data_IF_938494620574
#
_entry.id   IF_938494620574
#
_cell.length_a   1.000
_cell.length_b   1.000
_cell.length_c   1.000
_cell.angle_alpha   90.00
_cell.angle_beta   90.00
_cell.angle_gamma   90.00
#
_symmetry.space_group_name_H-M   'P 1'
#
loop_
_entity.id
_entity.type
_entity.pdbx_description
1 polymer ?
#
# COMPACT_ATOMS: atom_id res chain seq x y z
N UNK A 1 -27.99 -19.29 58.61
CA UNK A 1 -26.85 -18.39 58.27
C UNK A 1 -26.95 -18.18 56.88
N UNK A 2 -27.79 -16.49 56.81
CA UNK A 2 -27.97 -16.13 55.65
C UNK A 2 -26.73 -15.71 55.33
N UNK A 3 -26.65 -15.47 53.39
CA UNK A 3 -25.93 -14.77 53.40
C UNK A 3 -26.40 -13.01 53.27
N UNK A 4 -25.49 -12.33 53.57
CA UNK A 4 -25.52 -10.80 53.46
C UNK A 4 -26.09 -10.51 52.54
N UNK A 5 -27.37 -9.36 52.37
CA UNK A 5 -27.97 -8.88 51.16
C UNK A 5 -26.72 -7.64 50.19
N UNK A 6 -27.07 -8.11 49.02
CA UNK A 6 -26.23 -7.79 47.68
C UNK A 6 -26.28 -6.09 48.12
N UNK A 7 -25.01 -5.12 48.14
CA UNK A 7 -25.51 -3.75 47.99
C UNK A 7 -26.27 -3.23 47.09
N UNK A 8 -27.18 -2.64 47.38
CA UNK A 8 -28.77 -2.06 46.71
C UNK A 8 -28.15 -1.13 45.51
N UNK A 9 -26.66 -1.15 45.27
CA UNK A 9 -26.03 -0.24 44.42
C UNK A 9 -25.66 -1.35 42.54
N UNK A 10 -26.04 -2.24 42.58
CA UNK A 10 -26.51 -3.38 41.56
C UNK A 10 -27.49 -3.18 40.96
N UNK A 11 -28.44 -2.98 41.70
CA UNK A 11 -30.13 -2.89 40.87
C UNK A 11 -30.67 -2.62 39.18
N UNK A 12 -29.78 -1.61 38.97
CA UNK A 12 -30.10 -0.67 37.67
C UNK A 12 -28.61 -0.80 36.66
N UNK A 13 -28.20 -2.31 36.49
CA UNK A 13 -27.03 -2.62 36.02
C UNK A 13 -27.22 -4.00 35.27
N UNK A 14 -27.71 -3.65 33.78
CA UNK A 14 -28.31 -4.75 33.04
C UNK A 14 -27.48 -4.86 31.78
N UNK A 15 -26.87 -6.05 32.12
CA UNK A 15 -25.34 -6.50 31.26
C UNK A 15 -26.07 -7.15 29.54
N UNK A 16 -27.12 -7.69 29.58
CA UNK A 16 -27.42 -8.30 28.46
C UNK A 16 -28.51 -7.53 28.34
N UNK A 17 -28.75 -6.75 26.76
CA UNK A 17 -29.56 -6.19 26.42
C UNK A 17 -30.59 -6.68 25.95
N UNK A 18 -30.22 -7.89 25.13
CA UNK A 18 -31.22 -8.97 24.02
C UNK A 18 -30.88 -9.83 24.79
N UNK A 19 -31.70 -10.93 24.77
CA UNK A 19 -31.48 -12.15 24.20
C UNK A 19 -32.10 -13.23 23.07
N UNK A 20 -31.46 -13.80 21.98
CA UNK A 20 -32.12 -14.25 20.63
C UNK A 20 -31.46 -15.63 20.86
N UNK A 21 -31.98 -16.49 21.41
CA UNK A 21 -31.88 -17.55 21.51
C UNK A 21 -30.59 -17.86 22.07
N UNK A 22 -29.34 -18.82 21.89
CA UNK A 22 -28.23 -18.95 21.94
C UNK A 22 -26.75 -17.79 21.66
N UNK A 23 -27.53 -16.35 21.13
CA UNK A 23 -27.08 -15.58 21.05
C UNK A 23 -27.26 -13.93 21.84
N UNK A 24 -26.48 -13.98 23.18
CA UNK A 24 -26.66 -12.87 23.83
C UNK A 24 -26.08 -11.28 23.28
N UNK A 25 -27.17 -10.48 23.65
CA UNK A 25 -26.17 -9.26 23.09
C UNK A 25 -25.95 -8.31 24.65
N UNK A 26 -24.29 -8.31 24.92
CA UNK A 26 -23.75 -7.50 25.88
C UNK A 26 -23.93 -6.61 25.65
N UNK A 27 -23.73 -5.29 26.11
CA UNK A 27 -23.77 -4.17 26.16
C UNK A 27 -21.84 -3.97 26.05
N UNK A 28 -21.16 -4.94 26.63
CA UNK A 28 -19.61 -4.89 26.28
C UNK A 28 -19.69 -5.21 24.44
N UNK A 29 -20.22 -6.00 24.08
CA UNK A 29 -20.17 -6.67 22.91
C UNK A 29 -20.31 -5.45 22.41
N UNK A 30 -21.38 -4.92 22.52
CA UNK A 30 -22.01 -3.68 21.62
C UNK A 30 -20.91 -2.72 21.62
N UNK A 31 -20.26 -2.28 22.49
CA UNK A 31 -19.23 -1.45 22.52
C UNK A 31 -18.13 -1.55 21.80
N UNK A 32 -17.31 -2.84 21.85
CA UNK A 32 -15.96 -3.33 21.11
C UNK A 32 -16.57 -3.64 19.70
N UNK A 33 -18.06 -3.82 19.49
CA UNK A 33 -18.06 -3.99 17.73
C UNK A 33 -18.02 -2.53 16.99
N UNK A 34 -18.44 -1.54 17.69
CA UNK A 34 -18.98 -0.25 17.28
C UNK A 34 -17.72 0.37 16.93
N UNK A 35 -16.47 0.14 18.31
CA UNK A 35 -14.92 0.79 18.54
C UNK A 35 -14.42 0.15 16.87
N UNK A 36 -14.59 -1.68 17.25
CA UNK A 36 -13.88 -2.39 15.75
C UNK A 36 -14.72 -1.45 14.41
N UNK A 37 -15.76 -1.84 14.49
CA UNK A 37 -16.43 -0.96 12.72
C UNK A 37 -16.08 0.20 12.77
N UNK A 38 -16.12 0.89 13.74
CA UNK A 38 -15.44 2.79 13.18
C UNK A 38 -14.07 2.44 12.90
N UNK A 39 -13.00 1.94 13.77
CA UNK A 39 -11.53 1.47 13.41
C UNK A 39 -11.13 1.09 11.56
N UNK A 40 -12.09 0.00 11.70
CA UNK A 40 -12.29 -0.85 10.49
C UNK A 40 -12.32 0.24 9.04
N UNK A 41 -13.60 1.02 9.07
CA UNK A 41 -13.84 2.18 8.16
C UNK A 41 -13.01 3.23 8.47
N UNK A 42 -12.60 3.68 9.19
CA UNK A 42 -11.41 5.09 9.16
C UNK A 42 -10.07 4.46 8.50
N UNK A 43 -9.81 3.49 8.76
CA UNK A 43 -8.61 2.91 7.78
C UNK A 43 -8.89 2.51 6.32
N UNK A 44 -10.00 1.44 6.34
CA UNK A 44 -10.33 1.59 4.96
C UNK A 44 -10.58 3.15 4.31
N UNK A 45 -10.97 4.12 4.81
CA UNK A 45 -11.53 5.64 4.37
C UNK A 45 -9.96 5.90 4.23
N UNK A 46 -9.35 6.36 5.12
CA UNK A 46 -7.67 7.09 4.79
C UNK A 46 -6.92 5.95 4.23
N UNK A 47 -6.82 5.12 3.62
CA UNK A 47 -6.52 4.20 2.80
C UNK A 47 -6.71 4.40 1.37
N UNK A 48 -7.91 4.64 1.05
CA UNK A 48 -8.90 5.11 -0.15
C UNK A 48 -8.56 6.41 -0.86
N UNK A 49 -8.59 7.41 -0.02
CA UNK A 49 -8.11 9.22 0.56
C UNK A 49 -6.27 8.86 -0.19
N UNK A 50 -5.66 8.22 0.54
CA UNK A 50 -4.50 8.01 0.07
C UNK A 50 -3.84 8.08 -1.20
N UNK A 51 -4.93 6.55 -1.82
CA UNK A 51 -4.59 6.01 -3.12
C UNK A 51 -4.88 6.75 -4.00
N UNK A 52 -6.05 7.22 -3.59
CA UNK A 52 -6.65 8.25 -4.47
C UNK A 52 -5.79 9.29 -5.19
N UNK A 53 -5.75 9.98 -4.23
CA UNK A 53 -4.74 11.84 -4.01
C UNK A 53 -3.96 11.36 -4.87
N UNK A 54 -3.06 10.47 -4.50
CA UNK A 54 -1.81 10.37 -4.47
C UNK A 54 -0.85 9.74 -5.64
N UNK A 55 -0.15 10.27 -6.46
CA UNK A 55 0.61 9.16 -7.22
C UNK A 55 1.50 8.43 -7.04
N UNK A 56 1.68 7.10 -8.42
CA UNK A 56 2.84 6.29 -7.30
C UNK A 56 4.09 6.79 -7.33
N UNK A 57 4.40 7.78 -8.57
CA UNK A 57 6.31 8.51 -8.42
C UNK A 57 6.03 9.50 -6.61
N UNK A 58 4.68 9.89 -6.64
CA UNK A 58 4.95 10.64 -4.87
C UNK A 58 5.49 9.97 -3.93
N UNK A 59 4.35 8.73 -3.57
CA UNK A 59 5.00 7.22 -3.22
C UNK A 59 6.23 7.00 -3.23
N UNK A 60 6.77 6.52 -3.64
CA UNK A 60 8.35 6.43 -4.79
C UNK A 60 9.23 7.54 -3.30
N UNK A 61 9.14 8.73 -3.68
CA UNK A 61 9.78 9.81 -3.12
C UNK A 61 9.68 9.60 -2.00
N UNK A 62 7.80 9.37 -1.29
CA UNK A 62 7.68 8.93 0.22
C UNK A 62 8.82 8.20 0.58
N UNK A 63 8.72 7.26 0.07
CA UNK A 63 9.79 5.79 0.54
C UNK A 63 10.85 5.93 0.05
N UNK A 64 11.38 7.06 -0.36
CA UNK A 64 13.22 7.90 -0.22
C UNK A 64 13.48 8.29 0.68
N UNK A 65 12.47 8.94 1.48
CA UNK A 65 12.64 9.71 2.70
C UNK A 65 12.20 9.05 3.81
N UNK A 66 12.15 7.75 3.95
CA UNK A 66 11.82 6.87 5.03
C UNK A 66 12.97 5.83 4.95
N UNK A 67 13.30 5.52 3.44
CA UNK A 67 14.62 4.78 3.67
C UNK A 67 15.96 5.10 3.86
N UNK A 68 16.01 6.52 3.86
CA UNK A 68 16.90 7.49 3.82
C UNK A 68 17.98 7.62 4.88
N UNK A 69 17.58 7.41 6.21
CA UNK A 69 18.42 6.87 7.52
C UNK A 69 19.34 5.81 7.13
N UNK A 70 18.22 4.80 6.57
CA UNK A 70 19.00 3.54 6.46
C UNK A 70 20.86 3.33 5.31
N UNK A 71 20.60 4.09 4.99
CA UNK A 71 21.90 4.73 3.47
C UNK A 71 23.17 4.65 5.01
N UNK A 72 22.89 5.02 6.04
CA UNK A 72 23.50 5.09 7.13
C UNK A 72 24.75 3.34 7.44
N UNK A 73 23.25 2.67 7.02
CA UNK A 73 24.14 1.31 7.30
C UNK A 73 24.55 0.13 6.32
N UNK A 74 24.84 1.52 5.03
CA UNK A 74 25.49 1.09 3.51
C UNK A 74 24.65 0.37 2.75
N UNK A 75 23.60 0.70 2.67
CA UNK A 75 22.21 0.22 1.88
C UNK A 75 22.30 0.89 0.80
N UNK A 76 22.67 1.13 -1.12
CA UNK A 76 22.71 2.09 -2.05
C UNK A 76 20.62 2.63 -2.28
N UNK A 77 20.43 3.51 -1.08
CA UNK A 77 19.01 4.24 -1.23
C UNK A 77 18.87 4.44 -2.61
N UNK A 78 20.09 5.36 -3.15
CA UNK A 78 19.64 6.30 -4.44
C UNK A 78 19.35 5.04 -5.78
N UNK A 79 20.05 4.33 -5.69
CA UNK A 79 19.95 3.07 -6.91
C UNK A 79 18.44 2.39 -6.74
N UNK A 80 18.06 1.99 -5.41
CA UNK A 80 16.63 1.50 -4.97
C UNK A 80 15.47 2.16 -5.41
N UNK A 81 15.90 3.58 -5.49
CA UNK A 81 14.76 4.43 -5.68
C UNK A 81 14.66 4.59 -7.27
N UNK A 82 16.00 4.94 -7.83
CA UNK A 82 15.93 4.89 -9.53
C UNK A 82 15.47 3.80 -10.15
N UNK A 83 15.87 2.36 -9.66
CA UNK A 83 15.15 0.73 -9.70
C UNK A 83 13.24 1.17 -9.98
N UNK A 84 13.13 1.75 -8.65
CA UNK A 84 11.68 1.79 -8.72
C UNK A 84 11.02 2.54 -9.15
N UNK A 85 12.04 4.01 -9.92
CA UNK A 85 10.52 4.84 -10.18
C UNK A 85 11.08 4.74 -11.79
N UNK A 86 11.88 3.35 -12.44
CA UNK A 86 11.92 3.35 -13.55
C UNK A 86 10.82 2.55 -13.64
N UNK A 87 10.81 1.40 -12.87
CA UNK A 87 9.70 0.39 -12.85
C UNK A 87 8.49 1.11 -12.40
N UNK A 88 8.05 2.36 -11.93
CA UNK A 88 6.68 2.59 -11.79
C UNK A 88 6.06 2.93 -13.86
N UNK A 89 7.56 3.89 -13.92
CA UNK A 89 7.32 4.29 -15.55
C UNK A 89 6.83 2.86 -16.57
N UNK A 90 7.89 1.94 -16.04
CA UNK A 90 7.71 1.46 -17.03
C UNK A 90 6.29 0.41 -16.83
N UNK A 91 5.37 -0.42 -15.70
CA UNK A 91 4.36 -1.04 -15.30
C UNK A 91 3.36 -0.51 -16.78
N UNK A 92 3.38 0.96 -17.44
CA UNK A 92 2.02 1.20 -17.77
C UNK A 92 2.45 0.64 -19.34
N UNK A 93 3.70 0.92 -19.55
CA UNK A 93 4.28 -0.27 -20.83
C UNK A 93 3.72 -1.58 -20.92
N UNK A 94 3.78 -2.69 -19.95
CA UNK A 94 3.76 -3.61 -19.32
C UNK A 94 1.93 -3.60 -19.73
N UNK A 95 1.60 -2.80 -19.09
CA UNK A 95 -0.15 -2.89 -19.25
C UNK A 95 -0.32 -2.81 -20.97
N UNK A 96 -0.09 -1.83 -21.24
CA UNK A 96 -0.32 -1.72 -23.16
C UNK A 96 0.41 -2.57 -23.54
N UNK A 97 1.70 -3.80 -23.61
CA UNK A 97 1.75 -4.55 -24.07
C UNK A 97 1.07 -6.00 -24.12
N UNK A 98 0.25 -5.62 -22.86
CA UNK A 98 -0.53 -6.89 -22.37
C UNK A 98 -2.22 -6.96 -22.67
N UNK A 99 -2.35 -5.54 -23.20
CA UNK A 99 -3.42 -5.11 -24.23
C UNK A 99 -3.46 -5.20 -25.55
N UNK A 100 -2.34 -4.87 -25.70
CA UNK A 100 -2.33 -5.16 -27.20
C UNK A 100 -1.88 -6.61 -27.69
N UNK A 101 -1.49 -7.31 -26.82
CA UNK A 101 -1.33 -8.74 -27.14
C UNK A 101 -2.79 -9.33 -26.74
N UNK A 102 -3.57 -9.13 -25.68
CA UNK A 102 -5.05 -9.33 -25.70
C UNK A 102 -5.59 -9.08 -26.31
N UNK A 103 -6.15 -8.05 -27.37
CA UNK A 103 -6.93 -7.48 -28.19
C UNK A 103 -6.11 -8.14 -29.49
N UNK A 104 -5.04 -8.77 -29.50
CA UNK A 104 -4.77 -9.83 -30.91
C UNK A 104 -4.77 -11.26 -30.70
N UNK A 105 -4.88 -11.65 -29.27
CA UNK A 105 -5.78 -12.46 -28.93
C UNK A 105 -7.30 -12.76 -29.37
N UNK A 106 -7.82 -11.98 -29.18
CA UNK A 106 -9.06 -11.55 -29.36
C UNK A 106 -9.70 -11.80 -30.81
N UNK A 107 -8.99 -11.06 -31.94
CA UNK A 107 -8.88 -10.72 -32.93
C UNK A 107 -8.81 -11.84 -33.79
N UNK A 108 -7.94 -12.82 -33.32
CA UNK A 108 -7.44 -14.65 -33.72
C UNK A 108 -8.64 -15.52 -33.83
N UNK A 109 -10.08 -14.84 -32.96
CA UNK A 109 -10.83 -15.62 -32.93
C UNK A 109 -10.64 -17.37 -32.45
N UNK A 110 -9.62 -17.22 -31.39
CA UNK A 110 -9.24 -18.75 -30.81
C UNK A 110 -11.07 -19.71 -30.58
N UNK A 111 -11.12 -20.56 -30.68
CA UNK A 111 -12.03 -21.23 -30.37
C UNK A 111 -11.97 -22.18 -28.88
N UNK A 112 -12.25 -21.52 -27.83
CA UNK A 112 -12.04 -21.69 -26.64
C UNK A 112 -12.49 -22.90 -26.15
N UNK A 113 -13.49 -23.03 -26.34
CA UNK A 113 -14.91 -23.71 -25.59
C UNK A 113 -14.23 -25.71 -26.61
N UNK A 114 -12.97 -25.60 -27.58
CA UNK A 114 -12.55 -26.84 -27.95
C UNK A 114 -11.57 -27.25 -27.20
N UNK A 115 -10.69 -26.60 -26.71
CA UNK A 115 -9.31 -26.63 -25.94
C UNK A 115 -9.47 -27.62 -24.81
N UNK A 116 -8.08 -28.01 -25.09
CA UNK A 116 -7.74 -29.08 -23.62
C UNK A 116 -6.91 -27.91 -22.65
N UNK A 117 -6.92 -28.58 -21.61
CA UNK A 117 -6.09 -27.22 -20.06
C UNK A 117 -4.80 -27.52 -20.71
N UNK A 118 -4.33 -28.66 -21.39
CA UNK A 118 -2.79 -28.46 -21.87
C UNK A 118 -2.72 -27.26 -22.90
N UNK A 119 -3.54 -27.50 -23.65
CA UNK A 119 -3.40 -26.65 -25.00
C UNK A 119 -3.30 -25.44 -24.95
N UNK A 120 -4.18 -24.36 -24.09
CA UNK A 120 -4.35 -23.37 -23.36
C UNK A 120 -3.22 -23.07 -22.77
N UNK A 121 -2.26 -23.78 -21.65
CA UNK A 121 -1.33 -23.28 -21.44
C UNK A 121 -0.03 -23.22 -22.01
N UNK A 122 0.18 -24.48 -23.69
CA UNK A 122 1.23 -23.77 -24.05
C UNK A 122 0.92 -22.49 -25.02
N UNK A 123 -0.51 -22.27 -25.14
CA UNK A 123 -0.40 -20.96 -25.78
C UNK A 123 -0.33 -20.08 -24.64
N UNK A 124 -1.24 -19.93 -23.56
CA UNK A 124 -0.19 -18.81 -22.28
C UNK A 124 0.90 -18.76 -22.94
N UNK A 125 1.72 -19.76 -22.36
CA UNK A 125 3.28 -19.77 -22.05
C UNK A 125 3.80 -18.68 -23.64
N UNK A 126 3.44 -19.24 -25.04
CA UNK A 126 3.46 -18.59 -26.37
C UNK A 126 3.36 -17.18 -25.81
N UNK A 127 2.65 -16.57 -25.48
CA UNK A 127 2.13 -15.15 -25.34
C UNK A 127 3.15 -14.64 -24.07
N UNK A 128 3.18 -14.84 -22.90
CA UNK A 128 4.54 -14.79 -22.04
C UNK A 128 5.67 -14.50 -22.59
N UNK A 129 6.24 -15.38 -23.52
CA UNK A 129 7.46 -15.49 -24.03
C UNK A 129 7.23 -13.86 -24.61
N UNK A 130 6.42 -13.99 -25.70
CA UNK A 130 6.12 -12.64 -26.74
C UNK A 130 6.54 -11.27 -25.90
N UNK A 131 5.56 -11.20 -25.02
CA UNK A 131 5.67 -10.23 -23.83
C UNK A 131 6.77 -9.92 -23.39
N UNK A 132 7.40 -10.55 -22.46
CA UNK A 132 8.71 -11.05 -21.85
C UNK A 132 9.94 -10.51 -22.93
N UNK A 133 9.76 -10.91 -24.17
CA UNK A 133 10.96 -10.53 -25.46
C UNK A 133 10.57 -8.99 -25.60
N UNK A 134 9.80 -8.63 -25.89
CA UNK A 134 9.26 -6.99 -26.09
C UNK A 134 9.53 -5.90 -25.04
N UNK A 135 9.42 -6.61 -23.76
CA UNK A 135 9.82 -5.60 -22.76
C UNK A 135 11.08 -5.87 -22.35
N UNK A 136 11.90 -7.02 -22.46
CA UNK A 136 13.78 -7.37 -23.07
C UNK A 136 14.21 -6.06 -23.86
N UNK A 137 13.82 -6.16 -25.20
CA UNK A 137 14.02 -5.14 -26.38
C UNK A 137 13.76 -3.81 -25.45
N UNK A 138 12.77 -3.41 -25.06
CA UNK A 138 12.46 -1.60 -24.60
C UNK A 138 13.34 -1.59 -23.67
N UNK A 139 13.61 -2.80 -22.50
CA UNK A 139 14.90 -2.40 -21.23
C UNK A 139 16.19 -1.81 -21.83
N UNK A 140 16.81 -2.87 -22.84
CA UNK A 140 17.77 -2.41 -23.42
C UNK A 140 17.76 -1.60 -24.17
N UNK A 141 16.74 -0.59 -24.71
CA UNK A 141 16.82 0.46 -25.28
C UNK A 141 16.88 1.91 -23.80
N UNK A 142 16.10 1.81 -23.54
CA UNK A 142 16.42 2.54 -22.34
C UNK A 142 17.52 2.24 -21.38
N UNK A 143 18.28 0.93 -21.20
CA UNK A 143 19.54 1.03 -20.60
C UNK A 143 20.42 1.91 -21.70
N UNK A 144 20.33 1.68 -22.84
CA UNK A 144 21.31 2.01 -23.61
C UNK A 144 21.08 3.78 -24.00
N UNK A 145 19.89 4.28 -24.33
CA UNK A 145 19.55 5.62 -24.33
C UNK A 145 19.88 6.31 -22.55
N UNK A 146 20.24 5.94 -21.52
CA UNK A 146 20.78 5.77 -20.37
C UNK A 146 22.71 6.35 -20.18
N UNK A 147 23.32 5.46 -20.72
CA UNK A 147 24.24 5.55 -21.01
C UNK A 147 24.93 6.43 -21.69
N UNK A 148 24.25 6.70 -23.35
CA UNK A 148 24.51 7.13 -24.12
C UNK A 148 24.21 9.38 -23.81
N UNK A 149 23.29 9.02 -22.61
CA UNK A 149 23.15 10.41 -22.08
C UNK A 149 24.20 10.68 -20.60
N UNK A 150 25.10 10.15 -20.34
CA UNK A 150 26.12 9.56 -19.70
C UNK A 150 25.54 9.65 -17.74
N UNK A 151 24.75 8.76 -18.04
CA UNK A 151 24.61 7.98 -16.81
C UNK A 151 26.00 6.83 -16.68
N UNK A 152 25.82 7.33 -15.43
CA UNK A 152 27.31 6.33 -14.89
C UNK A 152 27.08 5.27 -13.95
N UNK A 153 25.98 5.40 -13.28
CA UNK A 153 25.60 4.85 -11.99
C UNK A 153 25.89 5.18 -10.67
N UNK A 154 26.67 6.06 -10.93
CA UNK A 154 27.50 6.75 -9.38
C UNK A 154 26.02 7.47 -8.66
N UNK A 155 25.88 7.02 -7.41
CA UNK A 155 25.30 7.75 -6.40
C UNK A 155 25.23 8.94 -5.72
N UNK A 156 26.55 9.20 -6.22
CA UNK A 156 27.21 10.73 -5.15
C UNK A 156 27.05 11.92 -6.38
N UNK A 157 26.89 11.90 -7.40
CA UNK A 157 26.75 12.78 -9.09
C UNK A 157 25.52 13.38 -9.35
N UNK A 158 24.60 11.99 -8.99
CA UNK A 158 23.22 12.55 -9.80
C UNK A 158 22.11 12.57 -8.54
N UNK A 159 21.41 13.78 -8.42
CA UNK A 159 20.47 14.26 -7.65
C UNK A 159 19.36 14.34 -8.65
N UNK A 160 18.17 13.57 -8.67
CA UNK A 160 17.00 13.00 -9.25
C UNK A 160 16.11 14.46 -8.97
N UNK A 161 16.54 15.17 -9.67
CA UNK A 161 15.61 16.59 -9.39
C UNK A 161 13.90 16.09 -9.95
N UNK A 162 13.30 15.70 -8.76
CA UNK A 162 11.53 16.14 -8.96
C UNK A 162 11.26 16.98 -8.62
N UNK A 163 9.94 17.64 -9.08
CA UNK A 163 9.57 18.78 -8.49
C UNK A 163 9.13 18.95 -7.40
N UNK A 164 8.87 18.29 -6.28
CA UNK A 164 8.28 17.99 -5.09
C UNK A 164 9.72 18.32 -4.09
N UNK A 165 10.70 18.93 -4.10
CA UNK A 165 11.81 19.77 -3.53
C UNK A 165 10.98 21.34 -2.65
N UNK A 166 10.24 21.74 -3.02
CA UNK A 166 9.45 22.99 -2.76
C UNK A 166 8.67 22.93 -1.70
N UNK A 167 8.54 21.73 -0.74
CA UNK A 167 8.40 21.56 1.04
C UNK A 167 9.49 21.42 1.54
N UNK A 168 9.73 22.55 2.39
CA UNK A 168 11.16 23.10 3.04
C UNK A 168 10.90 21.79 4.03
N UNK A 169 12.91 21.87 4.54
CA UNK A 169 12.78 20.15 4.87
C UNK A 169 11.72 20.98 6.52
N UNK A 170 12.06 21.97 6.82
CA UNK A 170 11.22 22.41 8.08
C UNK A 170 9.55 22.16 8.36
N UNK A 171 8.88 22.12 6.99
CA UNK A 171 7.59 21.86 6.61
C UNK A 171 7.33 20.26 7.21
N UNK A 172 8.40 19.43 7.13
CA UNK A 172 8.45 17.72 7.10
C UNK A 172 9.05 17.57 8.70
N UNK A 173 10.00 18.61 8.78
CA UNK A 173 10.24 18.65 10.00
C UNK A 173 9.05 18.58 11.05
N UNK A 174 8.32 20.11 11.00
CA UNK A 174 7.03 20.39 11.50
C UNK A 174 6.11 19.06 11.16
N UNK A 175 5.60 18.52 10.15
CA UNK A 175 4.95 17.65 10.12
C UNK A 175 5.28 16.47 11.34
N UNK A 176 6.19 15.58 11.36
CA UNK A 176 6.05 15.01 12.30
C UNK A 176 6.70 15.07 13.32
N UNK A 177 7.04 16.36 13.90
CA UNK A 177 6.47 17.09 15.69
C UNK A 177 5.06 17.30 16.06
N UNK A 178 4.37 17.78 14.34
CA UNK A 178 2.82 17.38 15.13
C UNK A 178 2.25 16.12 15.37
N UNK A 179 2.83 15.37 14.49
CA UNK A 179 2.21 13.64 14.64
C UNK A 179 2.62 13.10 15.49
N UNK A 180 3.64 13.46 16.46
CA UNK A 180 4.45 12.73 17.37
C UNK A 180 3.66 13.48 18.45
N UNK A 181 3.26 14.57 18.82
CA UNK A 181 2.48 15.68 19.84
C UNK A 181 1.09 14.79 19.61
N UNK A 182 0.66 14.69 18.17
CA UNK A 182 -0.91 14.01 18.76
C UNK A 182 -0.86 12.52 19.01
N UNK A 183 0.15 12.34 18.51
CA UNK A 183 0.10 10.40 19.13
C UNK A 183 0.27 10.47 20.41
N UNK A 184 0.96 11.36 21.17
CA UNK A 184 1.42 11.53 22.65
C UNK A 184 0.28 11.81 23.40
N UNK A 185 -0.82 12.73 22.81
CA UNK A 185 -1.82 13.75 23.28
C UNK A 185 -3.15 12.08 23.23
N UNK A 186 -2.83 11.60 21.93
CA UNK A 186 -3.82 9.93 22.44
C UNK A 186 -3.78 8.93 23.36
N UNK A 187 -2.37 9.31 23.07
CA UNK A 187 -2.17 8.09 24.06
C UNK A 187 -1.81 8.63 25.48
N UNK A 188 -1.90 10.01 26.22
CA UNK A 188 -1.99 9.88 27.61
C UNK A 188 -2.79 9.80 28.22
N UNK A 189 -4.69 9.99 27.38
CA UNK A 189 -5.43 9.71 28.38
C UNK A 189 -5.60 8.17 28.35
N UNK A 190 -4.91 7.38 28.07
CA UNK A 190 -5.28 5.84 27.87
C UNK A 190 -4.10 5.43 29.23
N UNK A 191 -3.37 6.39 29.55
CA UNK A 191 -2.47 5.97 30.80
C UNK A 191 -3.11 6.47 31.92
N UNK A 192 -3.62 7.70 31.54
CA UNK A 192 -4.27 8.41 33.22
C UNK A 192 -5.48 7.59 33.38
N UNK A 193 -6.25 6.64 33.01
CA UNK A 193 -7.72 6.34 33.16
C UNK A 193 -7.12 4.74 33.81
N UNK A 194 -6.17 4.29 33.77
CA UNK A 194 -5.40 2.68 34.82
C UNK A 194 -4.86 2.92 35.98
#
# INVERSE_FOLDING_TARGET
MGLPSFPASLEGYKYVILKLGPLQLTRKGLSTATTSACLTFTIFQSASVFLSTTTPEQIAFALRWFISPLANLGVPVAEVILTLLLSLRFINLVFDEVRNVALGIVSRRINWQQMTMLETIDVFFTYIRRIFRNIFVHAEQISQAMIVRGFRGDSTTHKIFLSADSSSEVANYISISCLFGLIALVTLPKYLIQ
#
